data_IF_201312235917
#
_entry.id   IF_201312235917
#
_cell.length_a   1.000
_cell.length_b   1.000
_cell.length_c   1.000
_cell.angle_alpha   90.00
_cell.angle_beta   90.00
_cell.angle_gamma   90.00
#
_symmetry.space_group_name_H-M   'P 1'
#
loop_
_entity.id
_entity.type
_entity.pdbx_description
1 polymer ?
#
# COMPACT_ATOMS: atom_id res chain seq x y z
N UNK A 1 -15.90 -4.50 -6.24
CA UNK A 1 -15.29 -3.65 -5.50
C UNK A 1 -13.54 -3.67 -5.66
N UNK A 2 -13.15 -2.47 -5.34
CA UNK A 2 -12.12 -2.39 -6.03
C UNK A 2 -11.07 -2.36 -4.99
N UNK A 3 -9.84 -2.92 -3.96
CA UNK A 3 -9.36 -2.69 -3.17
C UNK A 3 -7.77 -2.89 -3.26
N UNK A 4 -6.94 -2.37 -2.81
CA UNK A 4 -5.46 -1.89 -2.40
C UNK A 4 -4.95 -2.09 -1.07
N UNK A 5 -3.99 -2.95 -1.10
CA UNK A 5 -3.04 -3.14 -0.18
C UNK A 5 -2.20 -2.57 -0.35
N UNK A 6 -1.61 -1.83 0.82
CA UNK A 6 -0.32 -0.96 0.47
C UNK A 6 0.25 -1.40 1.83
N UNK A 7 1.68 -1.45 2.00
CA UNK A 7 2.55 -2.06 3.41
C UNK A 7 3.93 -1.88 2.65
N UNK A 8 4.44 -1.78 4.05
CA UNK A 8 6.30 -1.45 3.83
C UNK A 8 6.60 -2.61 4.57
N UNK A 9 8.07 -3.52 4.00
CA UNK A 9 8.65 -4.31 4.50
C UNK A 9 9.79 -4.60 4.49
N UNK A 10 10.99 -4.04 5.35
CA UNK A 10 12.44 -4.24 5.66
C UNK A 10 12.82 -5.83 5.25
N UNK A 11 12.06 -6.42 6.28
CA UNK A 11 13.05 -7.87 6.37
C UNK A 11 11.28 -9.32 5.87
N UNK A 12 10.24 -8.63 5.15
CA UNK A 12 9.75 -9.54 4.33
C UNK A 12 8.76 -10.00 4.92
N UNK A 13 8.47 -9.95 6.58
CA UNK A 13 7.20 -10.76 6.95
C UNK A 13 5.72 -9.97 6.89
N UNK A 14 5.89 -8.59 6.67
CA UNK A 14 4.65 -7.77 6.23
C UNK A 14 4.49 -8.28 4.87
N UNK A 15 5.25 -8.36 4.20
CA UNK A 15 5.32 -8.53 2.60
C UNK A 15 4.08 -9.89 2.65
N UNK A 16 4.60 -10.88 3.38
CA UNK A 16 3.69 -12.16 3.12
C UNK A 16 2.77 -11.71 3.56
N UNK A 17 2.42 -11.11 4.72
CA UNK A 17 1.46 -10.81 5.21
C UNK A 17 0.28 -10.34 4.47
N UNK A 18 0.73 -9.10 3.80
CA UNK A 18 -0.07 -8.30 2.78
C UNK A 18 -0.23 -9.01 1.52
N UNK A 19 0.65 -10.36 1.15
CA UNK A 19 0.11 -11.02 -0.27
C UNK A 19 -0.74 -12.03 0.22
N UNK A 20 -0.96 -12.51 1.70
CA UNK A 20 -2.09 -13.49 1.96
C UNK A 20 -3.18 -12.33 1.87
N UNK A 21 -3.37 -11.30 2.35
CA UNK A 21 -4.49 -10.24 2.66
C UNK A 21 -5.29 -10.11 0.95
N UNK A 22 -3.95 -9.76 -0.36
CA UNK A 22 -4.69 -9.38 -1.32
C UNK A 22 -5.20 -10.56 -1.90
N UNK A 23 -4.55 -12.11 -1.73
CA UNK A 23 -5.10 -13.07 -2.48
C UNK A 23 -6.69 -13.76 -2.12
N UNK A 24 -6.76 -12.75 -0.56
CA UNK A 24 -7.77 -13.58 0.13
C UNK A 24 -9.08 -12.80 -0.42
N UNK A 25 -8.68 -10.97 -0.67
CA UNK A 25 -9.64 -9.94 -0.91
C UNK A 25 -9.89 -9.94 -2.51
N UNK A 26 -8.83 -10.46 -3.52
CA UNK A 26 -8.90 -10.70 -4.94
C UNK A 26 -8.19 -9.08 -5.03
N UNK A 27 -7.57 -8.10 -4.20
CA UNK A 27 -6.79 -6.80 -3.89
C UNK A 27 -5.47 -6.50 -4.68
N UNK A 28 -5.71 -5.30 -5.49
CA UNK A 28 -4.70 -4.87 -6.00
C UNK A 28 -3.32 -4.82 -4.93
N UNK A 29 -1.71 -5.20 -5.07
CA UNK A 29 -0.84 -5.39 -3.71
C UNK A 29 -0.22 -3.87 -3.97
N UNK A 30 0.50 -3.32 -3.44
CA UNK A 30 1.86 -2.27 -3.47
C UNK A 30 3.11 -2.29 -2.72
N UNK A 31 3.93 -2.38 -2.61
CA UNK A 31 4.93 -2.11 -1.55
C UNK A 31 5.48 -0.86 -1.75
N UNK A 32 5.08 -0.23 -0.56
CA UNK A 32 6.92 0.88 -0.07
C UNK A 32 8.16 0.60 0.25
N UNK A 33 8.68 1.13 -1.04
CA UNK A 33 10.15 1.26 -1.09
C UNK A 33 10.35 2.07 0.38
N UNK A 34 11.51 1.98 0.63
CA UNK A 34 12.40 2.67 1.23
C UNK A 34 12.41 4.13 0.71
N UNK A 35 11.98 5.33 0.91
CA UNK A 35 11.93 6.66 0.39
C UNK A 35 13.49 7.04 0.48
N UNK A 36 14.08 6.84 -0.24
CA UNK A 36 15.55 7.68 -0.33
C UNK A 36 15.51 9.07 -0.77
N UNK A 37 14.31 9.85 -0.63
CA UNK A 37 13.90 11.33 -1.25
C UNK A 37 12.39 11.32 -1.61
N UNK A 38 11.53 10.50 -1.44
CA UNK A 38 10.27 10.86 -2.04
C UNK A 38 9.32 11.66 -0.80
N UNK A 39 8.72 12.28 -1.26
CA UNK A 39 8.11 12.92 0.00
C UNK A 39 6.20 12.43 0.52
N UNK A 40 6.08 12.67 1.47
CA UNK A 40 4.49 11.67 2.51
C UNK A 40 3.52 12.34 1.77
N UNK A 41 3.86 13.21 0.70
CA UNK A 41 2.80 14.08 -0.30
C UNK A 41 1.95 12.98 -0.93
N UNK A 42 2.88 11.67 -1.71
CA UNK A 42 2.50 10.84 -2.42
C UNK A 42 1.39 10.05 -2.16
N UNK A 43 2.15 9.29 -0.97
CA UNK A 43 1.16 8.47 -0.15
C UNK A 43 -0.41 8.99 0.56
N UNK A 44 0.14 10.44 0.88
CA UNK A 44 -0.93 11.28 1.34
C UNK A 44 -1.95 11.54 0.15
N UNK A 45 -1.53 12.32 -1.37
CA UNK A 45 -2.73 11.41 -2.03
C UNK A 45 -3.29 10.12 -2.52
N UNK A 46 -2.27 8.99 -2.28
CA UNK A 46 -3.04 7.60 -2.62
C UNK A 46 -4.44 7.92 -1.38
N UNK A 47 -3.41 7.82 0.28
CA UNK A 47 -4.88 7.35 1.25
C UNK A 47 -5.88 8.85 1.36
N UNK A 48 -5.85 9.39 0.65
CA UNK A 48 -6.77 10.92 0.69
C UNK A 48 -7.37 11.35 -0.70
N UNK A 49 -7.69 10.84 -1.40
CA UNK A 49 -7.70 11.46 -3.05
C UNK A 49 -9.30 11.12 -3.09
N UNK A 50 -10.09 10.52 -1.89
CA UNK A 50 -10.92 10.27 -1.60
C UNK A 50 -12.56 11.49 -1.44
N UNK A 51 -11.87 12.42 -0.85
CA UNK A 51 -12.56 13.33 0.32
C UNK A 51 -12.86 14.41 0.36
N UNK A 52 -12.50 14.86 -1.16
CA UNK A 52 -13.16 16.55 -1.93
C UNK A 52 -14.14 16.02 -2.94
N UNK A 53 -15.38 15.68 -2.66
CA UNK A 53 -16.28 16.25 -3.47
C UNK A 53 -16.89 17.13 -2.83
#
# INVERSE_FOLDING_TARGET
MKSLVVFFSETGNTQKVAEEIAKQTEAEIEQLREFGGFPAAKLFKILFRGKHG
#
